data_IF_034313877431
#
_entry.id   IF_034313877431
#
_cell.length_a   1.000
_cell.length_b   1.000
_cell.length_c   1.000
_cell.angle_alpha   90.00
_cell.angle_beta   90.00
_cell.angle_gamma   90.00
#
_symmetry.space_group_name_H-M   'P 1'
#
loop_
_entity.id
_entity.type
_entity.pdbx_description
1 polymer ?
#
# COMPACT_ATOMS: atom_id res chain seq x y z
N UNK A 1 -15.01 11.68 5.31
CA UNK A 1 -13.65 10.40 6.19
C UNK A 1 -14.25 9.29 5.97
N UNK A 2 -15.22 8.76 6.58
CA UNK A 2 -15.19 6.92 6.40
C UNK A 2 -15.00 6.25 4.48
N UNK A 3 -15.19 7.23 3.82
CA UNK A 3 -15.49 6.48 2.35
C UNK A 3 -13.60 6.83 1.92
N UNK A 4 -13.08 7.86 2.34
CA UNK A 4 -11.55 7.93 2.32
C UNK A 4 -11.08 6.97 3.06
N UNK A 5 -11.17 6.73 4.24
CA UNK A 5 -10.40 5.63 5.23
C UNK A 5 -10.80 4.65 4.28
N UNK A 6 -12.14 3.92 3.95
CA UNK A 6 -12.20 2.50 3.49
C UNK A 6 -11.41 2.40 2.48
N UNK A 7 -11.26 3.14 1.67
CA UNK A 7 -10.78 3.67 0.27
C UNK A 7 -9.04 3.56 0.42
N UNK A 8 -8.31 4.10 1.53
CA UNK A 8 -6.99 4.09 1.77
C UNK A 8 -6.92 2.21 2.71
N UNK A 9 -7.86 1.95 3.16
CA UNK A 9 -7.32 0.33 3.56
C UNK A 9 -7.48 -0.63 2.49
N UNK A 10 -8.48 -0.34 2.04
CA UNK A 10 -8.74 -1.36 0.54
C UNK A 10 -7.43 -1.10 -0.02
N UNK A 11 -6.81 -0.26 -0.49
CA UNK A 11 -5.73 -0.04 -1.03
C UNK A 11 -4.23 -0.85 -0.43
N UNK A 12 -4.30 -0.90 0.62
CA UNK A 12 -3.59 -1.20 1.96
C UNK A 12 -3.67 -2.49 1.79
N UNK A 13 -4.63 -3.49 1.88
CA UNK A 13 -5.59 -4.68 1.80
C UNK A 13 -4.90 -5.47 0.23
N UNK A 14 -5.42 -4.68 -0.66
CA UNK A 14 -5.07 -5.06 -2.20
C UNK A 14 -3.51 -4.85 -2.30
N UNK A 15 -2.62 -4.15 -1.61
CA UNK A 15 -1.19 -4.05 -1.59
C UNK A 15 -0.71 -5.28 -1.24
N UNK A 16 -1.25 -5.73 0.22
CA UNK A 16 -0.66 -6.40 0.92
C UNK A 16 -1.00 -8.32 -0.10
N UNK A 17 -2.02 -8.27 -0.68
CA UNK A 17 -2.47 -9.51 -1.34
C UNK A 17 -1.35 -9.70 -2.23
N UNK A 18 -0.96 -8.33 -3.26
CA UNK A 18 -0.16 -8.82 -4.25
C UNK A 18 1.32 -9.05 -3.70
N UNK A 19 1.55 -8.35 -2.51
CA UNK A 19 3.24 -9.02 -2.16
C UNK A 19 3.14 -10.36 -1.45
N UNK A 20 2.05 -10.79 -0.96
CA UNK A 20 1.96 -11.96 -0.28
C UNK A 20 1.76 -13.43 -1.61
N UNK A 21 0.91 -12.66 -2.41
CA UNK A 21 0.89 -13.39 -3.62
C UNK A 21 2.26 -13.61 -4.71
N UNK A 22 2.68 -12.98 -4.67
CA UNK A 22 4.30 -12.63 -5.14
C UNK A 22 5.37 -13.89 -4.32
N UNK A 23 5.27 -13.26 -3.03
CA UNK A 23 5.32 -14.32 -2.10
C UNK A 23 5.62 -15.95 -2.30
N UNK A 24 4.47 -16.27 -2.14
CA UNK A 24 4.29 -17.19 -2.29
C UNK A 24 4.54 -18.22 -3.77
N UNK A 25 4.14 -17.30 -4.78
CA UNK A 25 4.69 -17.86 -6.43
C UNK A 25 6.42 -18.02 -5.96
N UNK A 26 6.97 -17.52 -5.37
CA UNK A 26 8.60 -17.69 -5.35
C UNK A 26 8.86 -18.97 -4.03
N UNK A 27 7.89 -19.21 -3.39
CA UNK A 27 8.26 -20.29 -2.20
C UNK A 27 7.98 -21.15 -2.84
N UNK A 28 7.13 -21.77 -3.48
CA UNK A 28 6.55 -22.63 -4.84
C UNK A 28 7.58 -23.00 -5.89
N UNK A 29 8.76 -22.08 -6.69
CA UNK A 29 9.32 -21.91 -7.56
C UNK A 29 9.00 -21.67 -8.85
N UNK A 30 7.49 -20.87 -8.63
CA UNK A 30 7.06 -20.51 -9.99
C UNK A 30 7.23 -19.32 -10.50
N UNK A 31 7.63 -18.65 -11.87
CA UNK A 31 8.31 -17.28 -11.98
C UNK A 31 7.12 -16.50 -11.13
N UNK A 32 7.77 -15.23 -10.76
CA UNK A 32 7.07 -14.21 -9.87
C UNK A 32 7.93 -12.86 -10.12
N UNK A 33 8.78 -12.62 -11.34
CA UNK A 33 9.50 -11.39 -11.70
C UNK A 33 8.18 -10.32 -11.97
N UNK A 34 7.43 -10.78 -12.79
CA UNK A 34 6.17 -9.86 -12.93
C UNK A 34 5.23 -9.48 -11.84
N UNK A 35 5.31 -10.45 -10.97
CA UNK A 35 4.44 -10.65 -9.87
C UNK A 35 4.92 -9.53 -8.74
N UNK A 36 6.11 -9.70 -8.54
CA UNK A 36 6.77 -8.61 -7.60
C UNK A 36 7.47 -7.61 -7.81
N UNK A 37 7.58 -7.29 -9.41
CA UNK A 37 7.63 -5.61 -9.97
C UNK A 37 6.19 -5.54 -9.84
N UNK A 38 4.81 -5.57 -10.39
CA UNK A 38 3.43 -5.28 -9.44
C UNK A 38 3.26 -4.62 -8.20
N UNK A 39 3.98 -5.94 -7.54
CA UNK A 39 3.71 -5.63 -6.24
C UNK A 39 4.28 -4.59 -5.61
N UNK A 40 5.80 -4.25 -5.88
CA UNK A 40 6.71 -3.01 -5.20
C UNK A 40 5.66 -1.63 -5.63
N UNK A 41 5.66 -1.71 -7.41
CA UNK A 41 5.02 -0.39 -7.55
C UNK A 41 3.47 -0.09 -6.89
N UNK A 42 3.01 -1.14 -7.07
CA UNK A 42 1.77 -0.55 -6.19
C UNK A 42 1.69 -0.13 -5.12
N UNK A 43 2.59 -1.47 -4.28
CA UNK A 43 2.62 -0.85 -2.58
C UNK A 43 2.97 0.38 -2.00
N UNK A 44 4.14 0.65 -3.12
CA UNK A 44 5.11 1.97 -3.33
C UNK A 44 3.76 3.23 -3.02
N UNK A 45 3.11 3.25 -4.44
CA UNK A 45 2.29 4.48 -4.62
C UNK A 45 0.85 4.53 -3.36
N UNK A 46 0.52 3.24 -2.83
CA UNK A 46 -0.53 2.92 -2.06
C UNK A 46 0.29 3.70 -0.56
N UNK A 47 1.63 3.39 0.04
CA UNK A 47 2.19 3.88 1.01
C UNK A 47 2.20 5.07 0.92
N UNK A 48 2.66 5.90 -0.32
CA UNK A 48 2.77 7.56 -1.01
C UNK A 48 1.48 7.97 -0.49
N UNK A 49 0.37 7.92 -1.42
CA UNK A 49 -1.03 7.95 -0.91
C UNK A 49 -1.40 8.24 0.21
N UNK A 50 -1.23 7.04 1.07
CA UNK A 50 -2.27 6.43 2.17
C UNK A 50 -1.44 7.84 3.30
N UNK A 51 0.17 7.52 3.58
CA UNK A 51 0.76 8.44 4.58
C UNK A 51 0.26 9.70 4.62
N UNK A 52 0.48 10.83 3.09
CA UNK A 52 -0.07 11.66 2.33
C UNK A 52 -1.85 11.86 3.35
N UNK A 53 -2.64 11.16 3.10
CA UNK A 53 -4.20 11.03 3.68
C UNK A 53 -3.91 11.31 4.86
N UNK A 54 -3.10 10.15 5.78
CA UNK A 54 -3.37 10.33 6.97
C UNK A 54 -2.65 11.58 7.63
N UNK A 55 -1.62 12.13 7.44
CA UNK A 55 -1.23 13.79 7.32
C UNK A 55 -2.27 14.47 7.26
N UNK A 56 -3.11 14.63 6.15
CA UNK A 56 -3.99 15.33 5.72
C UNK A 56 -5.02 15.60 7.03
N UNK A 57 -5.50 14.16 7.23
CA UNK A 57 -6.70 13.76 7.77
C UNK A 57 -6.20 14.56 9.37
N UNK A 58 -4.79 14.80 9.61
CA UNK A 58 -4.74 14.74 11.00
C UNK A 58 -5.06 16.45 11.10
N UNK A 59 -4.77 17.53 9.87
CA UNK A 59 -4.85 19.08 9.67
C UNK A 59 -3.29 19.75 10.25
N UNK A 60 -3.73 20.76 11.02
CA UNK A 60 -2.30 21.25 10.98
C UNK A 60 -1.23 20.69 11.90
N UNK A 61 -1.98 19.59 12.93
CA UNK A 61 -1.16 18.99 14.08
C UNK A 61 -0.05 17.65 12.82
N UNK A 62 -0.62 17.60 11.31
CA UNK A 62 -0.41 16.61 10.40
C UNK A 62 1.30 17.11 9.98
N UNK A 63 1.11 18.59 9.60
CA UNK A 63 2.53 19.11 9.46
C UNK A 63 3.75 19.78 10.38
N UNK A 64 3.40 19.73 11.65
CA UNK A 64 4.39 20.31 12.59
C UNK A 64 5.12 18.65 13.10
N UNK A 65 6.51 19.55 12.79
CA UNK A 65 7.39 18.44 13.10
C UNK A 65 7.90 19.03 14.35
N UNK A 66 7.45 18.30 15.60
CA UNK A 66 7.87 17.91 17.08
C UNK A 66 8.26 19.41 17.43
#
# INVERSE_FOLDING_TARGET
MQHQMAQSYTEIVAARALVYNAARKKEVGEDFVCDAAMAKLFASQVAGRVSGQAVEWMGGMGFVRE
#
